data_IF_521334971151
#
_entry.id   IF_521334971151
#
_cell.length_a   1.000
_cell.length_b   1.000
_cell.length_c   1.000
_cell.angle_alpha   90.00
_cell.angle_beta   90.00
_cell.angle_gamma   90.00
#
_symmetry.space_group_name_H-M   'P 1'
#
loop_
_entity.id
_entity.type
_entity.pdbx_description
1 polymer ?
#
# COMPACT_ATOMS: atom_id res chain seq x y z
N UNK A 1 -17.37 -9.65 68.33
CA UNK A 1 -17.20 -8.38 67.55
C UNK A 1 -15.93 -8.30 66.12
N UNK A 2 -16.02 -9.04 65.47
CA UNK A 2 -15.14 -8.79 64.30
C UNK A 2 -15.99 -7.72 63.24
N UNK A 3 -14.83 -6.47 63.21
CA UNK A 3 -14.93 -5.89 61.96
C UNK A 3 -13.86 -5.78 60.31
N UNK A 4 -14.87 -6.31 59.80
CA UNK A 4 -14.47 -6.52 58.25
C UNK A 4 -14.16 -5.35 57.55
N UNK A 5 -13.18 -5.00 57.59
CA UNK A 5 -12.56 -3.45 56.63
C UNK A 5 -12.62 -3.81 55.35
N UNK A 6 -13.39 -3.26 54.46
CA UNK A 6 -13.31 -3.16 53.30
C UNK A 6 -12.42 -2.12 52.30
N UNK A 7 -11.32 -2.59 51.66
CA UNK A 7 -10.50 -1.97 50.97
C UNK A 7 -11.52 -1.49 49.18
N UNK A 8 -11.98 -0.38 49.34
CA UNK A 8 -11.79 0.01 47.58
C UNK A 8 -10.30 0.18 47.12
N UNK A 9 -10.56 -0.45 45.85
CA UNK A 9 -9.28 0.19 45.00
C UNK A 9 -9.62 0.72 43.84
N UNK A 10 -9.38 2.21 44.54
CA UNK A 10 -9.88 3.02 43.15
C UNK A 10 -9.29 2.67 41.70
N UNK A 11 -9.76 2.39 40.56
CA UNK A 11 -9.39 1.86 38.98
C UNK A 11 -9.11 3.86 38.70
N UNK A 12 -7.65 3.85 38.70
CA UNK A 12 -7.71 5.10 37.97
C UNK A 12 -7.42 4.76 36.31
N UNK A 13 -8.71 5.28 35.58
CA UNK A 13 -8.84 5.13 33.85
C UNK A 13 -7.63 6.32 33.42
N UNK A 14 -6.39 5.77 32.68
CA UNK A 14 -5.95 6.78 32.01
C UNK A 14 -6.37 6.82 30.40
N UNK A 15 -6.80 7.80 30.88
CA UNK A 15 -7.62 8.52 29.55
C UNK A 15 -5.83 8.73 28.67
N UNK A 16 -5.52 7.82 27.80
CA UNK A 16 -4.65 8.59 26.80
C UNK A 16 -5.50 9.68 25.72
N UNK A 17 -5.41 10.49 25.96
CA UNK A 17 -5.35 12.18 24.81
C UNK A 17 -4.76 11.68 23.74
N UNK A 18 -5.31 11.22 22.88
CA UNK A 18 -4.95 10.83 21.84
C UNK A 18 -5.22 12.10 20.80
N UNK A 19 -3.89 13.28 20.77
CA UNK A 19 -3.89 13.68 20.17
C UNK A 19 -4.30 13.95 18.49
N UNK A 20 -5.49 14.52 17.95
CA UNK A 20 -5.63 14.53 16.42
C UNK A 20 -4.58 14.43 15.70
N UNK A 21 -4.23 13.42 14.81
CA UNK A 21 -3.30 13.63 13.62
C UNK A 21 -3.25 15.16 12.97
N UNK A 22 -2.58 15.47 12.94
CA UNK A 22 -2.38 16.82 12.23
C UNK A 22 -2.16 16.40 10.95
N UNK A 23 -3.54 16.37 9.96
CA UNK A 23 -3.43 15.84 8.73
C UNK A 23 -2.39 16.72 8.12
N UNK A 24 -1.09 15.47 7.66
CA UNK A 24 -0.10 16.22 6.30
C UNK A 24 -0.84 16.27 5.40
N UNK A 25 -0.06 17.24 4.76
CA UNK A 25 -0.59 17.92 3.06
C UNK A 25 0.53 16.92 2.53
N UNK A 26 0.06 15.51 2.06
CA UNK A 26 0.57 15.03 0.92
C UNK A 26 0.52 15.51 -0.20
N UNK A 27 1.56 15.64 -1.37
CA UNK A 27 2.16 16.74 -2.10
C UNK A 27 1.50 15.63 -3.28
N UNK A 28 0.96 15.83 -4.54
CA UNK A 28 0.43 15.55 -5.51
C UNK A 28 1.71 15.74 -6.39
N UNK A 29 1.75 15.10 -8.05
CA UNK A 29 3.17 15.36 -8.53
C UNK A 29 4.76 15.15 -8.05
N UNK A 30 4.38 14.42 -6.61
CA UNK A 30 6.12 14.49 -5.93
C UNK A 30 6.14 12.95 -6.00
N UNK A 31 7.51 12.89 -5.59
CA UNK A 31 8.04 11.53 -5.23
C UNK A 31 7.76 10.99 -4.16
N UNK A 32 7.24 9.97 -3.58
CA UNK A 32 7.22 9.70 -2.18
C UNK A 32 7.90 8.34 -2.57
N UNK A 33 8.56 8.08 -1.68
CA UNK A 33 9.60 7.00 -1.57
C UNK A 33 9.00 5.92 0.11
N UNK A 34 9.16 6.93 0.84
CA UNK A 34 8.90 6.22 2.21
C UNK A 34 7.72 7.01 3.41
N UNK A 35 7.61 6.29 4.43
CA UNK A 35 6.85 6.63 5.14
C UNK A 35 7.30 7.91 6.18
N UNK A 36 5.89 8.63 6.71
CA UNK A 36 6.53 9.41 7.59
C UNK A 36 5.91 9.36 8.77
N UNK A 37 5.20 8.41 9.56
CA UNK A 37 4.63 8.08 10.12
C UNK A 37 5.46 7.08 11.19
N UNK A 38 5.92 7.47 12.25
CA UNK A 38 6.94 6.42 12.76
C UNK A 38 6.61 5.09 13.09
N UNK A 39 7.38 3.74 13.01
CA UNK A 39 6.99 2.82 13.36
C UNK A 39 5.98 2.15 12.69
N UNK A 40 5.57 2.60 11.09
CA UNK A 40 4.88 1.89 10.31
C UNK A 40 5.56 1.41 9.19
N UNK A 41 5.23 0.56 8.22
CA UNK A 41 5.49 -0.19 7.10
C UNK A 41 4.19 -0.34 5.99
N UNK A 42 4.70 -0.39 5.07
CA UNK A 42 3.73 0.01 4.35
C UNK A 42 3.96 -1.21 2.78
N UNK A 43 3.62 -2.25 3.05
CA UNK A 43 3.22 -3.24 2.26
C UNK A 43 2.47 -2.60 1.18
N UNK A 44 3.29 -3.22 -0.28
CA UNK A 44 2.18 -2.27 -0.98
C UNK A 44 2.44 -3.79 -2.69
N UNK A 45 1.31 -3.97 -3.29
CA UNK A 45 1.51 -4.94 -4.83
C UNK A 45 0.67 -4.17 -5.80
N UNK A 46 1.93 -4.26 -6.64
CA UNK A 46 1.68 -3.71 -8.11
C UNK A 46 1.04 -5.21 -9.07
N UNK A 47 0.44 -5.05 -10.04
CA UNK A 47 -0.23 -5.54 -11.32
C UNK A 47 -1.05 -6.14 -10.99
N UNK A 48 -1.72 -6.14 -9.57
CA UNK A 48 -2.53 -7.05 -9.87
C UNK A 48 -4.22 -6.53 -9.67
N UNK A 49 -5.20 -7.07 -9.77
CA UNK A 49 -5.53 -8.33 -9.19
C UNK A 49 -5.30 -9.69 -9.48
N UNK A 50 -5.12 -10.63 -9.07
CA UNK A 50 -4.24 -12.46 -9.54
C UNK A 50 -5.13 -13.31 -9.38
N UNK A 51 -5.02 -13.81 -9.76
CA UNK A 51 -5.39 -15.58 -9.05
C UNK A 51 -5.38 -16.08 -7.94
N UNK A 52 -3.78 -14.99 -6.72
CA UNK A 52 -3.12 -15.33 -5.71
C UNK A 52 -3.82 -14.18 -4.85
N UNK A 53 -4.23 -12.95 -5.29
CA UNK A 53 -4.70 -12.08 -4.38
C UNK A 53 -5.59 -11.98 -3.19
N UNK A 54 -7.07 -13.37 -3.43
CA UNK A 54 -7.50 -13.86 -2.54
C UNK A 54 -6.90 -14.48 -1.27
N UNK A 55 -6.07 -15.22 -1.49
CA UNK A 55 -5.06 -15.53 -0.95
C UNK A 55 -4.17 -14.87 0.07
N UNK A 56 -3.90 -13.84 -0.24
CA UNK A 56 -3.10 -12.61 -0.01
C UNK A 56 -3.54 -11.94 0.83
N UNK A 57 -4.66 -11.73 0.57
CA UNK A 57 -6.11 -10.95 1.33
C UNK A 57 -6.07 -11.68 3.06
N UNK A 58 -6.58 -13.22 2.91
CA UNK A 58 -6.31 -13.87 3.90
C UNK A 58 -5.46 -14.16 5.05
N UNK A 59 -3.90 -14.07 4.37
CA UNK A 59 -2.79 -14.10 4.76
C UNK A 59 -2.47 -12.56 5.61
N UNK A 60 -2.91 -11.33 5.08
CA UNK A 60 -2.73 -9.77 5.63
C UNK A 60 -3.58 -9.96 6.87
N UNK A 61 -4.96 -10.54 7.24
CA UNK A 61 -6.53 -10.39 7.91
C UNK A 61 -5.50 -11.31 9.02
N UNK A 62 -4.96 -12.38 9.02
CA UNK A 62 -4.05 -13.56 9.83
C UNK A 62 -2.93 -12.86 11.05
N UNK A 63 -2.11 -11.68 10.24
CA UNK A 63 -1.51 -10.87 10.09
C UNK A 63 -2.22 -9.64 11.15
N UNK A 64 -3.33 -9.02 11.18
CA UNK A 64 -3.82 -7.78 11.30
C UNK A 64 -3.14 -6.71 11.05
N UNK A 65 -2.66 -6.89 9.44
CA UNK A 65 -1.97 -5.77 8.24
C UNK A 65 -2.76 -5.70 7.53
N UNK A 66 -2.52 -4.47 6.77
CA UNK A 66 -3.09 -3.61 6.33
C UNK A 66 -2.12 -3.48 4.98
N UNK A 67 -2.56 -3.68 3.57
CA UNK A 67 -1.25 -3.36 2.35
C UNK A 67 -2.09 -2.43 1.63
N UNK A 68 -1.48 -1.53 0.60
CA UNK A 68 -1.58 -0.89 -0.99
C UNK A 68 -1.73 -2.02 -1.95
N UNK A 69 -2.23 -2.02 -2.81
CA UNK A 69 -2.66 -2.66 -3.83
C UNK A 69 -2.53 -1.42 -4.88
N UNK A 70 -1.72 -1.07 -5.97
CA UNK A 70 -1.71 -0.48 -7.52
C UNK A 70 -2.38 -1.36 -8.04
N UNK A 71 -3.59 -1.15 -8.95
CA UNK A 71 -4.00 -2.18 -9.79
C UNK A 71 -3.92 -1.54 -10.86
N UNK A 72 -3.81 -2.84 -12.42
CA UNK A 72 -4.25 -2.77 -13.50
C UNK A 72 -5.31 -2.52 -14.19
N UNK A 73 -5.38 -1.82 -15.04
CA UNK A 73 -7.10 -1.46 -15.75
C UNK A 73 -7.36 -2.91 -16.18
N UNK A 74 -6.48 -3.67 -16.83
CA UNK A 74 -7.36 -4.60 -18.03
C UNK A 74 -7.66 -5.56 -16.51
N UNK A 75 -6.85 -6.11 -15.86
CA UNK A 75 -6.90 -6.96 -14.20
C UNK A 75 -8.07 -6.44 -13.53
N UNK A 76 -8.36 -5.12 -13.49
CA UNK A 76 -9.00 -5.09 -12.34
C UNK A 76 -10.67 -4.86 -12.81
N UNK A 77 -11.07 -4.51 -14.26
CA UNK A 77 -11.69 -5.02 -15.12
C UNK A 77 -12.63 -6.41 -14.84
N UNK A 78 -11.98 -6.99 -14.22
CA UNK A 78 -12.33 -8.97 -14.21
C UNK A 78 -12.73 -9.08 -12.88
N UNK A 79 -11.96 -7.99 -11.62
CA UNK A 79 -12.10 -8.23 -10.03
C UNK A 79 -12.45 -7.43 -9.39
N UNK A 80 -13.54 -7.16 -9.70
CA UNK A 80 -14.66 -6.22 -8.87
C UNK A 80 -15.14 -6.66 -7.39
N UNK A 81 -15.23 -8.20 -7.34
CA UNK A 81 -15.13 -8.83 -5.99
C UNK A 81 -14.36 -8.46 -5.02
N UNK A 82 -12.79 -8.75 -5.38
CA UNK A 82 -11.46 -8.91 -4.90
C UNK A 82 -11.53 -7.33 -4.77
N UNK A 83 -11.65 -6.25 -5.56
CA UNK A 83 -11.42 -5.00 -5.13
C UNK A 83 -12.84 -4.21 -3.98
N UNK A 84 -13.57 -5.02 -4.17
CA UNK A 84 -15.04 -4.91 -3.06
C UNK A 84 -13.95 -5.14 -1.37
N UNK A 85 -13.47 -6.33 -1.89
CA UNK A 85 -12.93 -7.24 -0.79
C UNK A 85 -11.73 -6.20 -0.07
N UNK A 86 -11.05 -5.46 -0.94
CA UNK A 86 -9.38 -5.10 -0.58
C UNK A 86 -10.60 -3.85 0.42
N UNK A 87 -11.44 -2.97 -0.30
CA UNK A 87 -12.31 -2.04 0.50
C UNK A 87 -12.60 -2.23 1.97
N UNK A 88 -13.19 -3.44 1.83
CA UNK A 88 -14.06 -3.81 3.14
C UNK A 88 -13.30 -4.24 4.25
N UNK A 89 -12.03 -4.75 3.82
CA UNK A 89 -10.95 -5.04 4.49
C UNK A 89 -9.74 -4.13 5.24
N UNK A 90 -9.95 -2.81 4.37
CA UNK A 90 -9.57 -1.41 5.19
C UNK A 90 -8.32 -1.61 4.29
N UNK A 91 -8.06 -2.07 3.01
CA UNK A 91 -6.95 -2.09 2.43
C UNK A 91 -6.85 -0.56 1.23
N UNK A 92 -6.15 0.08 1.27
CA UNK A 92 -5.69 0.94 -0.06
C UNK A 92 -6.06 0.41 -1.42
N UNK A 93 -6.50 1.06 -2.17
CA UNK A 93 -6.30 0.70 -4.11
C UNK A 93 -5.93 2.22 -4.59
N UNK A 94 -4.58 2.03 -5.33
CA UNK A 94 -3.96 2.50 -5.94
C UNK A 94 -3.93 2.55 -7.21
N UNK A 95 -3.79 3.47 -8.10
CA UNK A 95 -3.92 3.29 -9.92
C UNK A 95 -2.02 2.87 -10.52
N UNK A 96 -2.40 1.86 -11.25
CA UNK A 96 -1.11 1.58 -11.79
C UNK A 96 -0.99 1.82 -13.29
N UNK A 97 -1.51 2.41 -13.56
CA UNK A 97 -1.89 2.84 -14.80
C UNK A 97 -3.08 1.73 -15.61
N UNK A 98 -3.69 1.83 -17.18
CA UNK A 98 -4.25 1.04 -17.25
C UNK A 98 -4.01 -0.11 -18.31
N UNK A 99 -3.03 0.07 -19.42
CA UNK A 99 -2.02 -0.31 -20.11
C UNK A 99 -1.06 -1.40 -19.53
N UNK A 100 -0.08 -0.69 -18.36
CA UNK A 100 1.34 -0.57 -17.93
C UNK A 100 2.28 -0.26 -18.83
N UNK A 101 2.07 0.48 -18.92
CA UNK A 101 3.01 1.59 -20.08
C UNK A 101 3.90 2.67 -19.62
N UNK A 102 5.37 2.51 -20.10
CA UNK A 102 6.41 3.37 -19.55
C UNK A 102 6.02 5.09 -19.61
N UNK A 103 5.67 5.76 -18.50
CA UNK A 103 5.14 7.07 -18.80
C UNK A 103 5.95 8.07 -19.34
N UNK A 104 7.30 7.81 -19.44
CA UNK A 104 7.78 8.41 -20.01
C UNK A 104 8.14 8.42 -21.29
N UNK A 105 7.38 7.32 -22.18
CA UNK A 105 7.51 7.37 -23.47
C UNK A 105 5.88 8.00 -24.33
N UNK A 106 5.31 8.39 -23.04
CA UNK A 106 4.31 8.93 -23.25
C UNK A 106 3.61 10.83 -23.62
N UNK A 107 2.61 10.73 -24.65
CA UNK A 107 2.44 12.32 -24.43
C UNK A 107 1.11 12.57 -22.80
N UNK A 108 0.70 13.85 -22.83
CA UNK A 108 0.20 14.50 -21.92
C UNK A 108 -0.91 13.44 -22.23
N UNK A 109 -1.74 13.74 -23.62
CA UNK A 109 -3.31 13.18 -23.63
C UNK A 109 -2.85 11.45 -23.52
N UNK A 110 -1.92 10.89 -23.83
CA UNK A 110 -1.86 9.46 -23.38
C UNK A 110 -1.72 9.29 -22.11
N UNK A 111 -1.22 9.86 -21.12
CA UNK A 111 -0.56 9.42 -19.60
C UNK A 111 -2.40 9.92 -19.22
N UNK A 112 -2.64 10.72 -19.52
CA UNK A 112 -3.90 11.30 -18.46
C UNK A 112 -5.15 10.20 -19.25
N UNK A 113 -5.03 9.60 -20.62
CA UNK A 113 -5.97 8.58 -20.90
C UNK A 113 -5.53 7.14 -20.12
N UNK A 114 -4.15 7.26 -19.70
CA UNK A 114 -3.86 6.27 -18.64
C UNK A 114 -4.59 5.83 -17.50
N UNK A 115 -4.43 7.29 -16.70
CA UNK A 115 -4.96 7.77 -15.78
C UNK A 115 -6.55 7.31 -15.13
N UNK A 116 -7.02 8.42 -16.76
CA UNK A 116 -8.88 7.98 -16.17
C UNK A 116 -9.46 6.93 -16.90
N UNK A 117 -8.77 6.00 -17.81
CA UNK A 117 -9.44 5.05 -17.82
C UNK A 117 -9.38 3.84 -16.70
N UNK A 118 -8.42 3.58 -15.85
CA UNK A 118 -8.77 3.09 -14.97
C UNK A 118 -9.33 3.71 -13.85
N UNK A 119 -9.47 5.04 -13.60
CA UNK A 119 -10.36 6.05 -12.95
C UNK A 119 -12.04 5.01 -13.41
N UNK A 120 -12.26 5.35 -13.96
CA UNK A 120 -13.38 4.96 -14.61
C UNK A 120 -14.26 3.75 -14.28
N UNK A 121 -13.51 2.56 -14.52
CA UNK A 121 -13.13 1.43 -14.12
C UNK A 121 -13.39 0.87 -12.71
N UNK A 122 -12.84 1.85 -11.81
CA UNK A 122 -12.95 1.66 -10.03
C UNK A 122 -14.17 2.45 -9.86
N UNK A 123 -14.39 3.98 -10.46
CA UNK A 123 -15.69 4.03 -9.84
C UNK A 123 -16.69 3.40 -10.05
N UNK A 124 -17.12 2.72 -10.95
CA UNK A 124 -17.84 1.75 -12.11
C UNK A 124 -18.24 0.55 -11.04
N UNK A 125 -17.02 -0.08 -10.74
CA UNK A 125 -17.13 -1.21 -9.55
C UNK A 125 -16.77 -0.94 -7.59
N UNK A 126 -16.27 0.20 -7.41
CA UNK A 126 -16.12 0.20 -6.09
C UNK A 126 -16.21 1.44 -5.75
N UNK A 127 -17.01 2.71 -6.48
CA UNK A 127 -17.35 4.24 -6.50
C UNK A 127 -16.29 5.10 -5.56
N UNK A 128 -14.84 4.20 -6.44
CA UNK A 128 -13.64 4.89 -5.69
C UNK A 128 -13.14 5.49 -6.68
N UNK A 129 -12.42 7.09 -6.78
CA UNK A 129 -10.94 7.37 -8.03
C UNK A 129 -9.75 7.55 -6.90
N UNK A 130 -9.07 6.96 -7.06
CA UNK A 130 -7.63 6.61 -6.46
C UNK A 130 -6.72 8.39 -6.57
N UNK A 131 -6.47 8.89 -5.67
CA UNK A 131 -5.28 10.12 -5.73
C UNK A 131 -4.53 9.51 -5.34
N UNK A 132 -3.48 8.23 -5.13
CA UNK A 132 -2.20 7.55 -5.06
C UNK A 132 -2.07 6.74 -6.79
N UNK A 133 -0.75 6.58 -7.12
CA UNK A 133 -0.33 5.92 -7.88
C UNK A 133 0.45 5.84 -8.42
N UNK A 134 1.55 4.88 -8.65
CA UNK A 134 2.40 4.44 -8.88
C UNK A 134 2.87 3.86 -10.34
N UNK A 135 4.15 4.82 -10.77
CA UNK A 135 4.19 5.02 -12.12
C UNK A 135 4.61 3.39 -12.54
N UNK A 136 4.72 2.43 -13.67
CA UNK A 136 4.84 1.38 -13.91
C UNK A 136 6.57 1.37 -14.39
N UNK A 137 7.17 0.41 -13.56
CA UNK A 137 9.05 0.21 -13.94
C UNK A 137 9.78 1.86 -13.26
N UNK A 138 8.92 2.33 -12.29
CA UNK A 138 8.92 3.64 -11.87
C UNK A 138 9.70 4.55 -12.68
N UNK A 139 9.25 4.68 -14.33
CA UNK A 139 9.73 5.42 -14.79
C UNK A 139 9.11 6.50 -14.75
N UNK A 140 9.79 7.89 -14.47
CA UNK A 140 9.44 9.35 -14.21
C UNK A 140 9.93 10.35 -14.62
N UNK A 141 9.74 11.66 -14.79
CA UNK A 141 10.35 12.49 -15.14
C UNK A 141 9.50 13.72 -14.73
N UNK A 142 10.14 15.20 -15.01
CA UNK A 142 9.55 16.01 -14.55
C UNK A 142 8.21 16.68 -15.21
N UNK A 143 8.19 15.97 -16.46
CA UNK A 143 7.03 16.01 -17.51
C UNK A 143 5.60 15.05 -17.22
N UNK A 144 6.09 13.72 -16.09
CA UNK A 144 4.97 12.86 -15.93
C UNK A 144 4.74 13.44 -14.83
N UNK A 145 5.59 14.27 -13.66
CA UNK A 145 5.02 14.32 -12.83
C UNK A 145 4.51 15.53 -12.81
N UNK A 146 4.61 16.49 -13.64
CA UNK A 146 3.31 17.30 -13.98
C UNK A 146 2.20 17.14 -14.39
N UNK A 147 1.63 16.05 -15.02
CA UNK A 147 1.26 16.10 -15.52
C UNK A 147 0.20 14.98 -14.50
N UNK A 148 1.04 13.98 -13.57
CA UNK A 148 0.45 13.14 -12.57
C UNK A 148 0.01 14.40 -11.51
N UNK A 149 0.57 15.65 -11.13
CA UNK A 149 0.21 16.47 -10.67
C UNK A 149 -1.10 17.63 -10.92
N UNK A 150 -1.08 17.63 -11.99
CA UNK A 150 -2.50 18.34 -12.58
C UNK A 150 -3.84 17.25 -12.31
N UNK A 151 -3.58 16.25 -12.12
CA UNK A 151 -4.35 15.23 -12.05
C UNK A 151 -4.78 14.84 -10.74
N UNK A 152 -4.02 15.68 -9.71
CA UNK A 152 -3.70 15.03 -8.52
C UNK A 152 -3.44 13.90 -8.07
N UNK A 153 -2.55 13.16 -8.72
CA UNK A 153 -2.13 12.07 -7.80
C UNK A 153 -0.68 12.19 -7.24
N UNK A 154 -0.61 11.75 -5.98
CA UNK A 154 0.11 11.06 -4.98
C UNK A 154 1.36 10.20 -5.47
N UNK A 155 2.70 10.27 -6.18
CA UNK A 155 3.00 9.44 -7.08
C UNK A 155 3.85 8.93 -5.95
N UNK A 156 3.73 7.35 -5.92
CA UNK A 156 4.86 6.45 -4.59
C UNK A 156 5.49 5.50 -5.46
N UNK A 157 6.84 5.86 -5.40
CA UNK A 157 7.64 4.53 -5.49
C UNK A 157 8.06 3.73 -4.40
N UNK A 158 9.20 3.28 -4.33
CA UNK A 158 9.58 2.62 -3.26
C UNK A 158 10.88 2.76 -2.58
N UNK A 159 11.35 2.44 -1.17
CA UNK A 159 13.00 2.70 -0.94
C UNK A 159 13.00 1.03 -0.57
N UNK A 160 11.79 0.01 -0.34
CA UNK A 160 12.42 -1.28 -0.18
C UNK A 160 11.95 -2.01 -1.84
N UNK A 161 12.83 -2.44 -2.64
CA UNK A 161 12.49 -2.82 -3.63
C UNK A 161 13.40 -4.98 -4.03
N UNK A 162 11.70 -5.76 -3.22
CA UNK A 162 12.60 -6.99 -2.65
C UNK A 162 13.26 -7.89 -4.50
N UNK A 163 12.50 -7.06 -5.46
CA UNK A 163 12.76 -7.63 -6.65
C UNK A 163 12.37 -9.29 -6.89
N UNK A 164 11.24 -9.37 -6.24
CA UNK A 164 10.34 -10.48 -6.19
C UNK A 164 10.10 -11.45 -7.82
N UNK A 165 9.86 -10.58 -8.59
CA UNK A 165 9.48 -10.29 -10.29
C UNK A 165 10.56 -11.50 -10.80
N UNK A 166 11.88 -10.96 -9.86
CA UNK A 166 13.19 -11.40 -10.77
C UNK A 166 13.53 -12.52 -9.93
N UNK A 167 13.22 -13.00 -8.51
CA UNK A 167 13.05 -14.28 -8.09
C UNK A 167 12.41 -15.36 -7.08
N UNK A 168 11.30 -15.13 -8.82
CA UNK A 168 9.60 -15.96 -8.76
C UNK A 168 9.88 -17.65 -9.07
N UNK A 169 11.04 -17.90 -7.91
CA UNK A 169 10.68 -19.81 -7.99
C UNK A 169 11.08 -19.52 -5.93
N UNK A 170 11.19 -21.34 -5.64
CA UNK A 170 11.20 -21.81 -4.64
C UNK A 170 12.66 -21.55 -4.26
N UNK A 171 13.66 -21.50 -4.94
CA UNK A 171 15.62 -21.75 -4.62
C UNK A 171 15.51 -20.21 -4.54
N UNK A 172 14.82 -18.85 -5.39
CA UNK A 172 15.65 -17.67 -5.01
C UNK A 172 15.18 -17.03 -4.28
N UNK A 173 13.42 -16.88 -4.20
CA UNK A 173 12.68 -16.26 -3.53
C UNK A 173 13.32 -15.68 -1.99
N UNK A 174 14.07 -16.33 -1.37
CA UNK A 174 14.76 -15.95 -0.12
C UNK A 174 15.96 -15.12 -0.58
N UNK A 175 16.37 -14.45 -1.81
CA UNK A 175 16.95 -13.32 -1.88
C UNK A 175 16.17 -12.12 -2.39
N UNK A 176 14.85 -12.11 -2.67
CA UNK A 176 13.81 -11.34 -2.37
C UNK A 176 13.51 -10.77 -0.64
N UNK A 177 13.61 -11.93 0.80
CA UNK A 177 13.68 -11.93 1.55
C UNK A 177 14.77 -11.15 2.07
N UNK A 178 16.33 -11.54 1.87
CA UNK A 178 17.24 -10.39 1.85
C UNK A 178 17.25 -9.31 1.82
N UNK A 179 16.75 -9.09 0.54
CA UNK A 179 16.67 -7.44 -0.12
C UNK A 179 16.10 -6.93 0.71
N UNK A 180 14.84 -7.45 1.19
CA UNK A 180 13.48 -6.78 2.31
C UNK A 180 14.27 -6.27 3.35
N UNK A 181 15.33 -7.25 3.62
CA UNK A 181 15.67 -7.26 5.20
C UNK A 181 16.65 -5.54 5.18
N UNK A 182 17.38 -6.11 4.22
CA UNK A 182 18.83 -5.13 4.08
C UNK A 182 18.11 -3.86 3.85
N UNK A 183 17.50 -3.45 2.97
CA UNK A 183 16.61 -1.86 2.96
C UNK A 183 15.69 -2.03 3.67
N UNK A 184 15.47 -2.15 4.95
CA UNK A 184 14.68 -2.09 5.87
C UNK A 184 15.53 -1.57 6.99
N UNK A 185 16.91 -2.60 7.19
CA UNK A 185 17.49 -2.19 7.94
C UNK A 185 18.50 -0.62 7.69
N UNK A 186 17.88 -0.50 6.24
CA UNK A 186 18.63 1.14 5.85
C UNK A 186 17.81 2.17 6.21
N UNK A 187 16.33 1.68 6.64
CA UNK A 187 15.26 2.55 6.92
C UNK A 187 14.39 2.75 6.44
N UNK A 188 14.19 2.02 5.04
CA UNK A 188 13.35 1.87 3.96
C UNK A 188 12.00 1.14 4.92
N UNK A 189 10.70 1.57 4.23
CA UNK A 189 9.10 1.38 5.01
C UNK A 189 8.51 1.68 3.48
N UNK A 190 8.46 1.90 2.51
CA UNK A 190 7.84 1.02 1.67
C UNK A 190 8.24 0.29 0.83
N UNK A 191 7.64 -1.02 0.75
CA UNK A 191 7.42 -2.05 0.28
C UNK A 191 7.53 -2.43 -1.15
N UNK A 192 7.90 -2.41 -2.62
CA UNK A 192 7.34 -2.96 -3.96
C UNK A 192 7.65 -4.43 -3.22
N UNK A 193 6.36 -5.29 -4.19
CA UNK A 193 5.80 -6.86 -4.28
C UNK A 193 5.04 -6.60 -5.53
N UNK A 194 4.82 -8.20 -5.49
CA UNK A 194 3.63 -8.15 -6.89
C UNK A 194 3.09 -9.26 -6.31
N UNK A 195 1.51 -9.03 -6.39
CA UNK A 195 0.72 -10.21 -5.78
C UNK A 195 0.00 -11.46 -6.96
N UNK A 196 1.27 -11.02 -8.60
CA UNK A 196 0.97 -11.96 -10.06
C UNK A 196 1.48 -12.91 -9.41
N UNK A 197 2.54 -13.17 -8.79
CA UNK A 197 3.22 -13.93 -8.56
C UNK A 197 3.15 -14.89 -7.31
N UNK A 198 3.29 -16.31 -7.64
CA UNK A 198 2.90 -17.53 -6.49
C UNK A 198 4.07 -17.35 -5.24
N UNK A 199 5.64 -17.45 -5.53
CA UNK A 199 6.34 -17.28 -4.28
C UNK A 199 6.55 -15.79 -3.79
N UNK A 200 5.62 -14.70 -4.29
CA UNK A 200 5.30 -13.75 -3.16
C UNK A 200 4.34 -13.64 -2.33
N UNK A 201 3.26 -14.33 -2.64
CA UNK A 201 1.71 -14.70 -1.92
C UNK A 201 2.50 -15.70 -1.06
N UNK A 202 2.92 -16.78 -1.24
CA UNK A 202 2.86 -18.55 -0.50
C UNK A 202 4.05 -18.45 0.20
N UNK A 203 4.81 -17.16 -0.01
CA UNK A 203 6.26 -17.61 1.09
C UNK A 203 6.69 -15.72 1.09
N UNK A 204 6.95 -15.21 0.19
CA UNK A 204 7.87 -14.06 0.63
C UNK A 204 6.96 -13.00 1.64
N UNK A 205 5.71 -12.59 1.44
CA UNK A 205 4.77 -11.89 2.13
C UNK A 205 4.61 -12.78 3.63
N UNK A 206 4.14 -13.45 3.99
CA UNK A 206 4.42 -14.31 5.08
C UNK A 206 5.89 -13.80 5.93
N UNK A 207 7.11 -14.29 5.26
CA UNK A 207 8.36 -14.06 6.01
C UNK A 207 8.78 -12.60 5.96
N UNK A 208 8.13 -11.49 5.38
CA UNK A 208 8.00 -10.30 5.46
C UNK A 208 7.57 -9.60 6.75
N UNK A 209 5.86 -9.94 6.77
CA UNK A 209 5.17 -9.81 7.82
C UNK A 209 5.69 -10.07 9.57
N UNK A 210 6.22 -11.43 9.05
CA UNK A 210 6.34 -12.19 10.51
C UNK A 210 7.82 -11.24 10.91
N UNK A 211 9.20 -10.92 9.86
CA UNK A 211 10.24 -9.86 10.65
C UNK A 211 9.44 -8.13 10.55
N UNK A 212 8.40 -8.10 10.08
CA UNK A 212 8.16 -6.76 10.79
C UNK A 212 7.53 -6.28 11.77
N UNK A 213 6.88 -7.69 12.11
CA UNK A 213 6.11 -7.72 13.70
C UNK A 213 7.52 -8.01 14.69
N UNK A 214 8.23 -8.71 14.48
CA UNK A 214 9.47 -8.85 15.33
C UNK A 214 9.90 -7.60 15.56
N UNK A 215 9.69 -6.94 14.72
CA UNK A 215 10.75 -5.63 14.78
C UNK A 215 9.52 -4.32 15.27
N UNK A 216 8.35 -4.41 16.02
CA UNK A 216 7.45 -3.91 16.19
C UNK A 216 7.13 -2.74 15.46
N UNK A 217 6.80 -3.16 14.09
CA UNK A 217 6.12 -2.42 13.14
C UNK A 217 5.22 -2.57 13.04
N UNK A 218 4.08 -1.37 12.59
CA UNK A 218 2.64 -1.59 12.37
C UNK A 218 2.53 -1.79 10.78
N UNK A 219 2.59 -2.79 10.37
CA UNK A 219 1.91 -2.81 8.43
C UNK A 219 0.60 -2.18 8.52
N UNK A 220 0.59 -1.08 7.78
CA UNK A 220 -0.67 -0.23 7.28
C UNK A 220 -0.28 0.04 5.54
N UNK A 221 -1.63 1.05 5.09
CA UNK A 221 -1.54 1.70 4.00
C UNK A 221 -0.38 2.69 3.98
N UNK A 222 -0.36 3.24 2.45
CA UNK A 222 0.64 3.97 2.11
C UNK A 222 0.06 5.20 2.89
N UNK A 223 -1.19 5.66 2.50
CA UNK A 223 -1.99 6.55 2.92
C UNK A 223 -1.73 6.75 4.61
N UNK A 224 -1.96 5.93 4.94
CA UNK A 224 -1.69 6.07 7.06
C UNK A 224 -0.16 5.89 7.25
N UNK A 225 0.55 5.49 6.28
CA UNK A 225 2.18 5.79 6.63
C UNK A 225 3.04 6.85 6.14
N UNK A 226 2.02 7.74 5.50
CA UNK A 226 2.34 9.41 5.13
C UNK A 226 1.14 10.16 6.29
N UNK A 227 0.51 9.27 7.16
CA UNK A 227 -0.54 10.04 7.79
C UNK A 227 -1.60 10.82 7.33
N UNK A 228 -1.75 10.87 6.12
CA UNK A 228 -2.81 11.13 5.10
C UNK A 228 -4.39 10.69 5.34
N UNK A 229 -5.25 11.45 6.08
CA UNK A 229 -6.58 10.94 6.09
C UNK A 229 -7.48 10.26 5.18
N UNK A 230 -8.48 9.18 5.61
CA UNK A 230 -8.93 8.02 4.29
C UNK A 230 -9.64 8.99 3.05
N UNK A 231 -10.50 9.82 3.47
CA UNK A 231 -11.00 10.95 2.71
C UNK A 231 -9.88 11.78 2.09
N UNK A 232 -8.63 11.66 1.87
CA UNK A 232 -7.60 12.19 0.69
C UNK A 232 -7.25 11.36 -0.32
N UNK A 233 -7.33 9.16 -0.07
CA UNK A 233 -7.10 8.41 -0.51
C UNK A 233 -8.15 8.27 -1.73
N UNK A 234 -8.88 8.84 -1.85
CA UNK A 234 -9.73 9.19 -3.16
C UNK A 234 -10.59 10.29 -2.86
N UNK A 235 -10.77 11.26 -4.67
CA UNK A 235 -11.78 11.34 -5.10
C UNK A 235 -13.01 12.05 -5.85
N UNK A 236 -13.97 12.62 -5.42
CA UNK A 236 -14.94 12.28 -6.03
C UNK A 236 -14.85 12.40 -7.71
#
# INVERSE_FOLDING_TARGET
MHSSATFLLAAVASTALSSPLQARDVPAGQLITGCTEPGTIAFTFDDGPSEYTSQLLDLLAEYDAQATFFVLGDTASESGDLLQRMQRESHQIGSHTYDHLSLITLSDAEIEAQMNRLDDVLVDLIEERPTYMRPPYFDVDDHVLQVLGNLGYKVITADIDTKDYENNDETQIDVSFDKFVNELDAGGSIVLSHDIHYWTVYKLTEEMLIEAQSRGLRAVTVGECLGDPLDEWYRQ
#
